data_IF_042587487210
#
_entry.id   IF_042587487210
#
_cell.length_a   1.000
_cell.length_b   1.000
_cell.length_c   1.000
_cell.angle_alpha   90.00
_cell.angle_beta   90.00
_cell.angle_gamma   90.00
#
_symmetry.space_group_name_H-M   'P 1'
#
loop_
_entity.id
_entity.type
_entity.pdbx_description
1 polymer ?
#
# COMPACT_ATOMS: atom_id res chain seq x y z
N UNK A 1 22.23 -2.18 8.91
CA UNK A 1 21.64 -3.41 8.86
C UNK A 1 21.77 -3.51 10.73
N UNK A 2 22.72 -2.37 11.40
CA UNK A 2 23.09 -2.94 12.96
C UNK A 2 22.05 -1.28 13.77
N UNK A 3 22.21 -0.38 13.14
CA UNK A 3 21.29 0.34 13.53
C UNK A 3 19.58 0.04 13.26
N UNK A 4 19.35 -0.48 12.44
CA UNK A 4 18.20 -0.83 12.60
C UNK A 4 17.49 -2.13 12.74
N UNK A 5 18.77 -3.37 13.59
CA UNK A 5 18.58 -3.95 14.30
C UNK A 5 18.16 -3.53 15.57
N UNK A 6 19.26 -2.55 15.97
CA UNK A 6 19.10 -2.09 17.55
C UNK A 6 18.00 -1.01 17.62
N UNK A 7 16.97 -0.72 16.59
CA UNK A 7 16.05 0.19 16.68
C UNK A 7 14.87 -1.17 16.84
N UNK A 8 15.00 -2.16 16.27
CA UNK A 8 14.03 -2.97 16.01
C UNK A 8 13.96 -3.63 17.38
N UNK A 9 14.78 -3.92 17.84
CA UNK A 9 15.40 -4.75 19.35
C UNK A 9 13.99 -3.78 20.25
N UNK A 10 14.98 -2.50 20.21
CA UNK A 10 14.54 -1.30 21.59
C UNK A 10 13.01 -1.54 21.53
N UNK A 11 12.22 -1.57 19.98
CA UNK A 11 10.71 -1.59 19.89
C UNK A 11 9.76 -2.90 20.10
N UNK A 12 10.58 -3.86 20.32
CA UNK A 12 10.26 -4.88 20.96
C UNK A 12 10.35 -5.18 22.40
N UNK A 13 11.03 -4.71 22.50
CA UNK A 13 11.05 -4.69 24.53
C UNK A 13 10.56 -3.04 25.33
N UNK A 14 10.14 -2.18 24.07
CA UNK A 14 9.19 -0.96 24.88
C UNK A 14 7.62 -1.70 24.41
N UNK A 15 7.62 -1.30 25.80
CA UNK A 15 5.82 -0.74 26.10
C UNK A 15 5.22 0.60 25.99
N UNK A 16 5.63 1.70 26.61
CA UNK A 16 5.02 2.76 26.45
C UNK A 16 5.61 3.53 24.98
N UNK A 17 4.15 4.23 24.69
CA UNK A 17 3.51 4.60 23.51
C UNK A 17 5.18 5.65 22.91
N UNK A 18 4.78 6.73 24.19
CA UNK A 18 5.48 7.93 23.87
C UNK A 18 7.52 7.08 23.82
N UNK A 19 7.87 6.04 24.11
CA UNK A 19 9.47 5.71 24.09
C UNK A 19 9.60 5.15 22.50
N UNK A 20 8.57 4.64 22.37
CA UNK A 20 8.78 4.16 20.67
C UNK A 20 8.33 5.48 19.99
N UNK A 21 7.81 6.59 20.20
CA UNK A 21 7.80 7.51 19.30
C UNK A 21 9.24 7.96 19.34
N UNK A 22 9.85 8.33 20.33
CA UNK A 22 11.04 8.39 20.80
C UNK A 22 12.18 8.04 19.91
N UNK A 23 11.86 6.64 19.85
CA UNK A 23 13.11 5.49 19.27
C UNK A 23 13.06 5.48 17.93
N UNK A 24 11.48 5.92 16.92
CA UNK A 24 11.39 6.27 15.96
C UNK A 24 12.32 7.86 15.77
N UNK A 25 11.99 8.56 16.31
CA UNK A 25 12.57 9.59 15.70
C UNK A 25 13.77 9.84 15.90
N UNK A 26 14.25 9.33 17.01
CA UNK A 26 15.75 9.17 16.78
C UNK A 26 16.57 8.38 16.41
N UNK A 27 16.17 7.51 15.68
CA UNK A 27 16.83 6.34 14.63
C UNK A 27 16.66 7.30 12.71
N UNK A 28 15.69 8.54 12.78
CA UNK A 28 15.04 8.68 11.88
C UNK A 28 16.09 9.85 11.64
N UNK A 29 16.67 10.81 12.69
CA UNK A 29 17.13 11.62 12.65
C UNK A 29 19.07 11.39 12.83
N UNK A 30 19.10 10.09 12.88
CA UNK A 30 20.20 9.57 12.84
C UNK A 30 20.94 9.15 11.78
N UNK A 31 20.23 8.50 11.45
CA UNK A 31 20.17 7.66 10.44
C UNK A 31 20.30 7.83 8.83
N UNK A 32 21.26 7.95 7.64
CA UNK A 32 21.14 8.65 6.33
C UNK A 32 20.29 8.33 5.60
N UNK A 33 19.18 8.80 4.48
CA UNK A 33 18.89 8.20 3.07
C UNK A 33 19.71 7.20 2.57
N UNK A 34 19.37 6.30 2.50
CA UNK A 34 18.03 5.95 2.24
C UNK A 34 17.63 5.03 3.23
N UNK A 35 18.25 4.86 3.90
CA UNK A 35 18.03 3.52 5.23
C UNK A 35 17.06 3.89 5.89
N UNK A 36 17.02 5.25 6.20
CA UNK A 36 15.74 6.09 7.43
C UNK A 36 13.80 5.85 6.47
N UNK A 37 14.84 5.33 5.59
CA UNK A 37 13.39 5.69 4.22
C UNK A 37 12.78 4.06 4.15
N UNK A 38 13.96 3.52 4.20
CA UNK A 38 13.70 2.05 3.66
C UNK A 38 13.45 1.66 5.40
N UNK A 39 13.59 2.09 6.61
CA UNK A 39 13.12 1.51 7.88
C UNK A 39 11.56 2.01 8.45
N UNK A 40 11.13 3.14 7.52
CA UNK A 40 10.10 3.70 7.87
C UNK A 40 8.73 2.83 6.77
N UNK A 41 9.25 2.38 5.26
CA UNK A 41 8.72 1.51 4.79
C UNK A 41 8.55 0.15 5.39
N UNK A 42 9.25 -0.38 6.09
CA UNK A 42 9.59 -1.77 6.70
C UNK A 42 8.56 -1.32 8.07
N UNK A 43 8.49 -0.33 8.60
CA UNK A 43 7.53 -0.18 10.44
C UNK A 43 6.23 0.44 9.32
N UNK A 44 5.39 0.74 8.43
CA UNK A 44 4.55 0.86 8.29
C UNK A 44 3.86 -0.36 7.43
N UNK A 45 4.84 -1.55 7.32
CA UNK A 45 4.48 -2.49 6.18
C UNK A 45 4.13 -2.32 5.10
N UNK A 46 4.58 -1.44 4.19
CA UNK A 46 4.62 -0.56 2.87
C UNK A 46 5.97 -1.75 2.14
N UNK A 47 6.73 -2.46 2.71
CA UNK A 47 7.50 -3.24 1.96
C UNK A 47 7.53 -4.57 2.00
N UNK A 48 7.57 -5.36 0.37
CA UNK A 48 7.58 -6.42 -0.15
C UNK A 48 8.84 -7.21 -0.29
N UNK A 49 9.35 -8.12 -0.12
CA UNK A 49 10.52 -8.87 -0.90
C UNK A 49 9.83 -10.54 -0.74
N UNK A 50 9.68 -10.52 -1.93
CA UNK A 50 8.64 -11.32 -2.91
C UNK A 50 9.64 -12.90 -2.80
N UNK A 51 10.37 -13.07 -3.47
CA UNK A 51 11.73 -13.93 -3.31
C UNK A 51 12.24 -14.76 -2.00
N UNK A 52 12.17 -14.09 -0.71
CA UNK A 52 11.77 -14.58 0.65
C UNK A 52 10.83 -15.29 1.16
N UNK A 53 10.60 -16.24 1.23
CA UNK A 53 9.39 -17.08 1.83
C UNK A 53 9.97 -17.95 3.33
N UNK A 54 9.07 -18.13 3.74
CA UNK A 54 9.35 -18.84 5.26
C UNK A 54 9.60 -20.46 4.71
N UNK A 55 9.26 -20.82 4.28
CA UNK A 55 9.89 -22.39 3.59
C UNK A 55 10.98 -22.11 3.00
N UNK A 56 11.46 -21.41 2.22
CA UNK A 56 12.88 -21.01 1.94
C UNK A 56 14.00 -20.89 3.08
N UNK A 57 13.40 -20.12 4.15
CA UNK A 57 14.18 -19.79 5.27
C UNK A 57 14.82 -21.16 6.12
N UNK A 58 13.01 -22.11 6.55
CA UNK A 58 13.15 -23.27 7.13
C UNK A 58 14.34 -24.17 6.17
N UNK A 59 14.37 -24.29 4.73
CA UNK A 59 14.95 -25.32 4.60
C UNK A 59 16.68 -24.57 3.96
N UNK A 60 16.87 -23.30 4.34
CA UNK A 60 18.50 -23.45 4.73
C UNK A 60 18.49 -23.35 5.23
N UNK A 61 18.56 -23.42 7.24
CA UNK A 61 18.43 -23.97 8.40
C UNK A 61 18.65 -25.24 8.73
N UNK A 62 17.68 -25.71 7.95
CA UNK A 62 18.09 -27.28 7.75
C UNK A 62 18.67 -28.24 7.04
N UNK A 63 19.77 -27.32 6.18
CA UNK A 63 20.51 -28.14 5.35
C UNK A 63 21.83 -27.64 6.50
N UNK A 64 21.64 -26.91 7.25
CA UNK A 64 23.11 -26.19 7.89
C UNK A 64 23.07 -26.92 9.56
N UNK A 65 21.65 -27.40 10.03
CA UNK A 65 21.53 -27.62 11.60
C UNK A 65 20.76 -28.85 11.50
N UNK A 66 21.07 -29.75 12.22
CA UNK A 66 19.69 -30.94 12.56
C UNK A 66 18.48 -30.04 12.66
N UNK A 67 17.78 -30.94 11.50
CA UNK A 67 16.24 -30.86 11.66
C UNK A 67 15.21 -30.89 12.96
N UNK A 68 15.70 -32.53 14.04
CA UNK A 68 15.34 -32.46 15.51
C UNK A 68 15.98 -31.17 16.11
N UNK A 69 17.37 -30.48 16.08
CA UNK A 69 17.67 -29.79 16.96
C UNK A 69 16.70 -28.40 16.38
N UNK A 70 16.58 -27.96 15.24
CA UNK A 70 16.13 -26.98 14.89
C UNK A 70 14.58 -26.78 15.74
N UNK A 71 13.82 -28.18 15.27
CA UNK A 71 12.33 -28.21 16.00
C UNK A 71 12.71 -27.86 17.12
N UNK A 72 13.57 -28.49 18.06
CA UNK A 72 13.56 -28.36 19.72
C UNK A 72 13.21 -26.68 19.81
N UNK A 73 14.82 -26.20 19.10
CA UNK A 73 14.76 -24.75 19.74
C UNK A 73 13.60 -24.17 19.33
N UNK A 74 13.09 -24.51 18.20
CA UNK A 74 12.14 -23.26 17.56
C UNK A 74 10.79 -23.31 18.64
N UNK A 75 10.70 -24.28 18.81
CA UNK A 75 9.73 -24.84 20.30
C UNK A 75 9.72 -23.84 21.35
N UNK A 76 11.20 -24.37 21.71
CA UNK A 76 10.81 -23.18 23.04
C UNK A 76 10.65 -22.22 23.38
N UNK A 77 11.75 -21.23 21.61
CA UNK A 77 12.27 -19.87 21.32
C UNK A 77 10.62 -19.26 20.83
N UNK A 78 9.52 -20.27 20.56
CA UNK A 78 8.67 -19.49 20.01
C UNK A 78 8.71 -18.70 18.59
N UNK A 79 9.31 -18.22 18.02
CA UNK A 79 9.96 -17.64 17.07
C UNK A 79 10.43 -18.25 15.81
N UNK A 80 10.40 -18.46 14.83
CA UNK A 80 11.49 -19.08 14.18
C UNK A 80 12.40 -18.10 13.35
N UNK A 81 11.92 -16.72 13.10
CA UNK A 81 13.36 -15.68 13.08
C UNK A 81 14.20 -15.68 14.38
N UNK A 82 14.48 -15.66 15.32
CA UNK A 82 14.77 -15.59 16.17
C UNK A 82 15.66 -16.86 16.92
N UNK A 83 15.11 -17.92 16.34
CA UNK A 83 15.75 -19.39 16.67
C UNK A 83 16.66 -19.41 15.65
N UNK A 84 16.58 -19.06 14.31
CA UNK A 84 17.47 -19.01 13.35
C UNK A 84 18.78 -17.86 13.16
N UNK A 85 18.32 -16.85 13.68
CA UNK A 85 18.98 -16.41 13.84
C UNK A 85 20.64 -16.10 14.80
N UNK A 86 19.71 -17.22 15.91
CA UNK A 86 20.27 -18.25 17.32
C UNK A 86 21.40 -19.40 16.60
N UNK A 87 20.75 -19.83 15.62
CA UNK A 87 20.97 -21.24 15.47
C UNK A 87 22.23 -21.63 14.29
N UNK A 88 22.03 -19.98 13.72
CA UNK A 88 23.08 -19.85 12.42
C UNK A 88 24.50 -20.19 12.47
N UNK A 89 25.19 -21.13 11.97
CA UNK A 89 26.24 -21.51 12.00
C UNK A 89 27.45 -20.24 11.87
N UNK A 90 28.61 -20.55 12.60
CA UNK A 90 29.62 -19.23 12.06
C UNK A 90 30.25 -20.05 10.63
N UNK A 91 29.95 -19.05 9.71
CA UNK A 91 30.82 -19.41 8.45
C UNK A 91 32.23 -20.02 8.60
N UNK A 92 32.27 -21.34 8.01
CA UNK A 92 34.38 -21.97 8.20
C UNK A 92 35.02 -20.91 7.70
N UNK A 93 34.18 -20.32 6.64
CA UNK A 93 35.70 -18.88 6.13
C UNK A 93 34.69 -17.89 6.61
N UNK A 94 36.05 -17.03 6.98
CA UNK A 94 35.36 -15.57 6.92
C UNK A 94 35.02 -14.82 5.64
N UNK A 95 33.61 -14.70 5.91
CA UNK A 95 33.24 -13.50 4.58
C UNK A 95 34.39 -12.67 4.03
N UNK A 96 34.23 -12.48 2.71
CA UNK A 96 35.99 -11.36 1.78
C UNK A 96 35.41 -9.90 2.25
N UNK A 97 34.28 -9.34 2.87
CA UNK A 97 33.82 -7.93 2.77
C UNK A 97 33.75 -8.17 4.32
N UNK A 98 34.87 -6.89 4.70
CA UNK A 98 34.70 -6.20 5.97
C UNK A 98 33.31 -5.27 6.37
N UNK A 99 33.20 -4.73 5.23
CA UNK A 99 32.15 -3.58 5.16
C UNK A 99 30.69 -3.79 5.72
N UNK A 100 29.89 -3.71 7.06
CA UNK A 100 28.46 -3.71 7.46
C UNK A 100 27.77 -3.73 6.38
N UNK A 101 26.61 -4.70 6.24
CA UNK A 101 25.60 -4.28 5.44
C UNK A 101 24.61 -3.15 5.75
N UNK A 102 24.10 -2.32 4.85
CA UNK A 102 23.38 -1.29 4.80
C UNK A 102 21.93 -1.93 4.75
N UNK A 103 20.55 -1.38 5.18
CA UNK A 103 19.51 -1.48 5.23
C UNK A 103 19.20 -1.39 3.68
N UNK A 104 19.75 -0.32 3.28
CA UNK A 104 19.31 -0.28 1.86
C UNK A 104 20.09 -1.30 0.85
N UNK A 105 21.27 -1.54 1.00
CA UNK A 105 21.70 -2.63 0.35
C UNK A 105 20.98 -3.68 0.44
N UNK A 106 20.43 -4.37 1.49
CA UNK A 106 19.68 -5.36 1.74
C UNK A 106 18.43 -5.55 0.92
N UNK A 107 17.78 -4.56 0.88
CA UNK A 107 16.27 -4.43 0.60
C UNK A 107 16.61 -4.04 -1.33
N UNK A 108 17.44 -3.83 -1.77
CA UNK A 108 17.55 -3.32 -3.62
C UNK A 108 18.19 -4.77 -3.77
N UNK A 109 19.13 -5.65 -3.33
CA UNK A 109 19.78 -6.71 -3.49
C UNK A 109 18.23 -8.07 -3.72
N UNK A 110 17.99 -7.89 -2.12
CA UNK A 110 16.64 -9.15 -1.91
C UNK A 110 15.32 -8.49 -2.56
N UNK A 111 14.86 -7.44 -3.29
CA UNK A 111 13.56 -6.46 -4.28
C UNK A 111 13.98 -6.95 -5.62
N UNK A 112 14.74 -7.30 -6.13
CA UNK A 112 15.43 -7.16 -7.70
C UNK A 112 15.73 -8.87 -7.70
N UNK A 113 16.08 -9.49 -6.73
CA UNK A 113 16.59 -10.77 -7.09
C UNK A 113 15.81 -11.70 -7.49
N UNK A 114 15.83 -12.59 -8.68
CA UNK A 114 15.62 -13.69 -8.74
C UNK A 114 15.31 -14.70 -7.50
N UNK A 115 14.41 -15.92 -7.73
CA UNK A 115 14.04 -16.49 -6.37
C UNK A 115 14.50 -17.94 -6.68
N UNK A 116 15.68 -18.13 -7.65
CA UNK A 116 16.67 -18.90 -7.93
C UNK A 116 17.80 -18.22 -6.76
N UNK A 117 18.19 -17.81 -7.24
CA UNK A 117 19.51 -16.94 -6.27
C UNK A 117 19.35 -16.11 -5.30
N UNK A 118 17.94 -16.15 -4.69
CA UNK A 118 17.98 -16.07 -3.40
C UNK A 118 18.32 -16.41 -2.39
N UNK A 119 18.37 -18.16 -2.51
CA UNK A 119 18.72 -18.81 -0.83
C UNK A 119 20.14 -18.63 -1.11
N UNK A 120 21.04 -18.42 -1.62
CA UNK A 120 22.84 -18.02 -1.72
C UNK A 120 22.98 -16.53 -1.30
N UNK A 121 21.82 -15.92 -1.94
CA UNK A 121 22.09 -14.74 -1.63
C UNK A 121 21.92 -14.31 0.12
N UNK A 122 20.82 -14.96 0.56
CA UNK A 122 20.02 -15.09 1.80
C UNK A 122 21.46 -15.28 2.51
N UNK A 123 21.73 -16.50 2.47
CA UNK A 123 22.72 -17.14 3.16
C UNK A 123 23.91 -16.77 3.44
N UNK A 124 24.34 -16.33 2.50
CA UNK A 124 25.48 -15.10 2.45
C UNK A 124 25.61 -14.33 3.04
N UNK A 125 23.95 -13.22 2.98
CA UNK A 125 23.79 -12.18 4.51
C UNK A 125 24.07 -12.61 5.70
N UNK A 126 23.31 -13.83 5.89
CA UNK A 126 22.97 -14.28 7.45
C UNK A 126 24.40 -14.80 7.94
N UNK A 127 25.49 -15.19 7.03
CA UNK A 127 26.85 -15.69 7.32
C UNK A 127 27.79 -14.03 7.79
N UNK A 128 27.17 -12.85 7.17
CA UNK A 128 27.80 -11.88 7.50
C UNK A 128 27.39 -10.75 8.65
N UNK A 129 25.92 -11.07 9.01
CA UNK A 129 25.34 -10.45 10.28
C UNK A 129 26.35 -10.89 11.55
N UNK A 130 25.44 -10.26 12.62
CA UNK A 130 25.48 -11.02 14.12
C UNK A 130 24.12 -11.65 14.12
N UNK A 131 24.09 -11.83 15.50
CA UNK A 131 22.61 -12.72 15.91
C UNK A 131 21.57 -11.80 15.70
N UNK A 132 21.58 -10.62 16.45
CA UNK A 132 20.41 -9.57 16.29
C UNK A 132 20.24 -8.88 14.58
N UNK A 133 21.24 -8.63 13.77
CA UNK A 133 20.94 -8.03 12.71
C UNK A 133 20.46 -9.50 11.44
N UNK A 134 21.28 -10.66 11.90
CA UNK A 134 20.43 -11.82 11.45
C UNK A 134 18.79 -11.61 11.69
N UNK A 135 18.12 -11.94 13.15
CA UNK A 135 17.05 -11.34 13.26
C UNK A 135 16.12 -10.00 12.54
N UNK A 136 16.65 -9.32 12.55
CA UNK A 136 16.11 -8.22 11.55
C UNK A 136 15.99 -8.29 10.14
N UNK A 137 16.77 -8.73 9.83
CA UNK A 137 16.70 -9.46 8.60
C UNK A 137 15.84 -10.54 8.38
N UNK A 138 15.41 -11.57 9.01
CA UNK A 138 14.94 -12.32 8.64
C UNK A 138 13.53 -11.69 9.21
N UNK A 139 12.73 -11.14 10.60
CA UNK A 139 11.84 -10.18 10.46
C UNK A 139 11.30 -9.25 9.69
N UNK A 140 12.51 -8.28 8.72
CA UNK A 140 11.98 -8.00 7.46
C UNK A 140 11.69 -8.96 6.04
N UNK A 141 12.49 -9.41 6.23
CA UNK A 141 12.14 -10.82 4.92
C UNK A 141 11.00 -11.17 4.80
N UNK A 142 10.75 -11.60 5.94
CA UNK A 142 8.94 -12.65 6.28
C UNK A 142 8.15 -12.02 5.95
N UNK A 143 8.01 -9.89 6.66
CA UNK A 143 6.89 -9.14 6.85
C UNK A 143 6.36 -9.48 7.76
N UNK A 144 6.87 -10.18 9.23
CA UNK A 144 6.52 -10.33 10.25
C UNK A 144 7.20 -9.63 11.24
N UNK A 145 7.81 -8.11 11.12
CA UNK A 145 8.35 -7.48 12.06
C UNK A 145 7.71 -7.27 13.88
N UNK A 146 6.86 -7.73 14.27
CA UNK A 146 5.62 -7.64 15.10
C UNK A 146 6.36 -6.96 16.23
N UNK A 147 6.69 -5.87 15.97
CA UNK A 147 7.71 -4.50 16.85
C UNK A 147 6.16 -3.88 17.79
N UNK A 148 5.11 -4.16 17.81
CA UNK A 148 4.23 -3.20 18.44
C UNK A 148 3.53 -1.96 17.61
N UNK A 149 4.38 -1.74 16.76
CA UNK A 149 4.86 -0.03 15.57
C UNK A 149 3.38 -0.04 14.91
N UNK A 150 2.22 0.53 15.34
CA UNK A 150 1.32 0.99 14.06
C UNK A 150 1.97 2.06 12.95
N UNK A 151 1.11 2.14 11.66
CA UNK A 151 1.82 2.86 10.11
C UNK A 151 1.55 4.47 10.95
N UNK A 152 0.24 4.18 11.72
CA UNK A 152 -0.07 5.43 12.09
C UNK A 152 1.29 5.89 13.22
N UNK A 153 1.53 4.85 14.20
CA UNK A 153 2.59 5.46 15.01
C UNK A 153 3.67 5.39 14.57
N UNK A 154 4.21 4.91 13.53
CA UNK A 154 5.29 5.51 12.92
C UNK A 154 5.48 6.98 12.01
N UNK A 155 4.37 7.15 11.43
CA UNK A 155 4.13 8.83 11.04
C UNK A 155 3.96 9.57 12.40
N UNK A 156 3.26 8.97 12.26
CA UNK A 156 3.71 10.30 13.91
C UNK A 156 4.66 10.61 14.48
N UNK A 157 5.77 9.43 14.54
CA UNK A 157 7.18 9.02 15.14
C UNK A 157 7.88 10.55 14.36
N UNK A 158 7.89 10.07 12.93
CA UNK A 158 8.35 11.10 11.80
C UNK A 158 7.76 12.74 12.12
N UNK A 159 6.53 12.92 12.06
CA UNK A 159 6.11 14.55 12.72
C UNK A 159 6.33 14.75 13.70
N UNK A 160 6.42 14.14 14.52
CA UNK A 160 6.94 14.88 16.04
C UNK A 160 8.80 15.40 16.03
N UNK A 161 9.36 14.17 15.39
CA UNK A 161 10.93 14.20 15.15
C UNK A 161 11.45 15.36 14.16
N UNK A 162 10.57 15.74 13.44
CA UNK A 162 11.07 17.32 12.14
C UNK A 162 9.73 18.09 12.13
N UNK A 163 9.12 18.03 13.66
CA UNK A 163 8.43 19.62 13.75
C UNK A 163 6.86 19.32 12.49
N UNK A 164 6.46 18.58 11.98
CA UNK A 164 5.70 18.04 10.94
C UNK A 164 4.40 18.18 11.57
N UNK A 165 3.61 18.45 10.98
CA UNK A 165 1.86 18.22 11.26
C UNK A 165 1.64 17.04 10.43
N UNK A 166 1.41 15.75 11.55
CA UNK A 166 0.68 14.54 11.20
C UNK A 166 0.16 14.66 10.19
N UNK A 167 -0.89 15.39 10.64
CA UNK A 167 -2.20 14.89 9.13
C UNK A 167 -1.72 15.41 7.93
N UNK A 168 -1.11 16.11 7.99
CA UNK A 168 -0.38 16.82 6.41
C UNK A 168 0.96 15.85 6.08
N UNK A 169 1.09 14.64 7.04
CA UNK A 169 2.23 13.90 6.86
C UNK A 169 0.82 12.36 6.11
N UNK A 170 -0.16 12.27 6.53
CA UNK A 170 -1.09 11.49 6.23
C UNK A 170 -1.49 11.35 5.03
N UNK A 171 -2.28 13.06 4.87
CA UNK A 171 -2.41 13.51 2.84
C UNK A 171 -1.72 13.06 2.12
N UNK A 172 -0.21 13.03 2.25
CA UNK A 172 0.87 12.37 1.20
C UNK A 172 0.96 11.38 1.50
N UNK A 173 0.87 10.35 2.28
CA UNK A 173 1.43 9.53 2.48
C UNK A 173 1.44 8.53 1.54
N UNK A 174 0.17 8.46 1.04
CA UNK A 174 -0.28 7.21 0.01
C UNK A 174 0.17 7.63 -1.59
N UNK A 175 0.51 9.40 -1.80
CA UNK A 175 1.15 9.64 -3.22
C UNK A 175 2.60 9.27 -3.34
N UNK A 176 3.35 9.18 -1.98
CA UNK A 176 4.87 8.85 -1.95
C UNK A 176 4.94 7.43 -1.76
N UNK A 177 6.25 6.95 -2.53
CA UNK A 177 6.89 6.02 -2.64
C UNK A 177 8.39 5.66 -1.28
N UNK A 178 7.98 3.95 -1.18
CA UNK A 178 9.58 4.06 -0.21
C UNK A 178 10.65 4.43 -1.39
N UNK A 179 11.99 4.82 -1.07
CA UNK A 179 12.54 5.19 0.26
C UNK A 179 11.89 6.09 0.76
N UNK A 180 10.95 7.29 0.13
CA UNK A 180 10.19 8.47 0.70
C UNK A 180 11.13 9.52 0.32
N UNK A 181 12.19 9.58 -0.49
CA UNK A 181 12.83 11.15 -0.48
C UNK A 181 12.14 11.89 -0.56
N UNK A 182 11.45 12.13 -1.18
CA UNK A 182 10.62 13.78 -1.28
C UNK A 182 10.11 13.89 0.16
N UNK A 183 9.70 12.96 1.17
CA UNK A 183 8.93 13.35 2.58
C UNK A 183 9.82 13.77 3.30
N UNK A 184 11.35 13.15 3.41
CA UNK A 184 12.95 13.47 4.18
C UNK A 184 13.04 14.71 3.90
N UNK A 185 13.08 15.11 2.32
CA UNK A 185 13.28 16.36 1.93
C UNK A 185 12.40 17.66 2.54
N UNK A 186 11.10 17.36 2.45
CA UNK A 186 10.57 18.49 3.26
C UNK A 186 10.85 17.93 4.85
N UNK A 187 11.14 16.97 5.69
CA UNK A 187 11.03 16.94 7.09
C UNK A 187 12.13 17.66 7.23
N UNK A 188 13.45 17.72 6.28
CA UNK A 188 14.43 18.64 6.68
C UNK A 188 14.59 19.77 6.40
N UNK A 189 13.61 20.48 5.75
CA UNK A 189 13.36 21.65 5.06
C UNK A 189 14.02 22.02 3.65
N UNK A 190 14.60 20.80 2.97
CA UNK A 190 15.33 20.81 1.97
C UNK A 190 14.53 20.86 0.67
N UNK A 191 13.14 20.44 1.01
CA UNK A 191 11.87 20.32 -0.42
C UNK A 191 10.72 20.97 0.18
N UNK A 192 9.79 21.73 -0.63
CA UNK A 192 8.67 22.26 -0.01
C UNK A 192 7.99 21.08 0.36
N UNK A 193 7.29 21.34 0.99
CA UNK A 193 5.98 20.16 1.59
C UNK A 193 5.20 19.82 0.62
N UNK A 194 5.04 18.61 0.15
CA UNK A 194 4.07 18.18 -1.15
C UNK A 194 2.87 18.06 -0.75
N UNK A 195 1.92 18.45 -1.23
CA UNK A 195 0.39 18.64 -1.08
C UNK A 195 -0.62 18.21 -2.61
N UNK A 196 -1.23 17.94 -2.01
CA UNK A 196 -2.34 17.06 -3.04
C UNK A 196 -2.45 18.11 -4.42
N UNK A 197 -1.89 19.05 -4.53
CA UNK A 197 -1.90 19.77 -5.71
C UNK A 197 -0.95 19.16 -6.99
N UNK A 198 0.03 18.66 -5.92
CA UNK A 198 1.44 17.80 -6.93
C UNK A 198 1.78 16.89 -6.65
N UNK A 199 0.72 16.09 -5.87
CA UNK A 199 1.24 14.50 -5.43
C UNK A 199 -0.38 13.83 -5.53
N UNK A 200 -0.37 12.39 -6.35
CA UNK A 200 -1.70 11.86 -6.30
C UNK A 200 -1.80 11.33 -4.96
N UNK A 201 -3.00 11.73 -3.92
CA UNK A 201 -3.03 11.73 -2.95
C UNK A 201 -4.72 10.69 -2.70
N UNK A 202 -4.24 9.53 -2.27
CA UNK A 202 -5.73 9.23 -1.37
C UNK A 202 -6.76 9.80 -0.87
N UNK A 203 -7.98 10.02 -0.78
CA UNK A 203 -8.80 10.86 0.48
C UNK A 203 -9.72 9.63 0.61
N UNK A 204 -9.93 9.65 2.08
CA UNK A 204 -11.33 8.69 2.66
C UNK A 204 -12.42 9.04 2.16
N UNK A 205 -13.07 7.79 1.77
CA UNK A 205 -14.61 7.13 1.26
C UNK A 205 -15.74 7.73 1.98
N UNK A 206 -16.56 8.46 1.59
CA UNK A 206 -17.67 8.79 1.75
C UNK A 206 -18.88 7.37 1.75
N UNK A 207 -19.18 7.22 3.17
CA UNK A 207 -19.74 5.81 3.42
C UNK A 207 -20.87 5.83 3.44
N UNK A 208 -22.05 4.38 2.85
CA UNK A 208 -23.28 4.82 2.87
C UNK A 208 -23.39 4.34 4.11
N UNK A 209 -24.88 4.08 4.88
CA UNK A 209 -25.63 3.34 6.25
C UNK A 209 -26.69 2.85 5.14
N UNK A 210 -26.87 1.66 5.93
CA UNK A 210 -28.03 1.18 5.41
C UNK A 210 -29.30 2.26 6.15
N UNK A 211 -30.53 1.86 4.64
CA UNK A 211 -31.49 2.83 5.01
C UNK A 211 -32.37 1.83 6.88
N UNK A 212 -32.52 2.73 6.85
CA UNK A 212 -33.26 2.62 8.44
C UNK A 212 -35.16 2.61 8.39
N UNK A 213 -35.24 3.74 7.34
CA UNK A 213 -36.80 3.86 7.22
C UNK A 213 -37.11 3.01 6.03
N UNK A 214 -38.70 2.51 6.09
CA UNK A 214 -39.09 1.40 4.83
C UNK A 214 -39.48 2.56 3.99
N UNK A 215 -39.34 3.85 3.88
CA UNK A 215 -40.10 4.46 2.70
C UNK A 215 -39.31 6.24 2.91
N UNK A 216 -38.31 6.76 1.70
CA UNK A 216 -37.96 7.80 1.54
C UNK A 216 -38.63 8.73 0.45
N UNK A 217 -38.54 10.02 0.79
CA UNK A 217 -38.70 10.98 -0.50
C UNK A 217 -37.65 11.25 -1.53
N UNK A 218 -38.26 10.60 -2.91
CA UNK A 218 -37.02 11.08 -3.87
C UNK A 218 -36.95 12.42 -4.20
N UNK A 219 -37.81 13.53 -3.18
CA UNK A 219 -37.17 15.03 -3.57
C UNK A 219 -36.16 14.90 -3.02
N UNK A 220 -35.86 14.30 -1.85
CA UNK A 220 -34.53 14.32 -0.79
C UNK A 220 -33.46 13.51 -1.65
N UNK A 221 -33.73 12.65 -2.18
CA UNK A 221 -32.97 11.54 -2.43
C UNK A 221 -32.85 11.67 -3.85
N UNK A 222 -31.43 11.21 -4.84
CA UNK A 222 -31.36 10.06 -5.81
C UNK A 222 -31.28 8.80 -5.16
N UNK A 223 -31.36 7.84 -6.51
CA UNK A 223 -31.44 5.92 -6.33
C UNK A 223 -29.90 5.97 -8.08
N UNK A 224 -29.33 5.29 -7.32
CA UNK A 224 -28.52 4.42 -8.38
C UNK A 224 -28.49 2.68 -8.17
N UNK A 225 -28.03 2.40 -8.70
CA UNK A 225 -27.40 0.67 -8.84
C UNK A 225 -26.28 0.43 -7.80
N UNK A 226 -26.41 -0.11 -6.87
CA UNK A 226 -25.29 -0.70 -6.52
C UNK A 226 -24.66 -1.58 -6.91
N UNK A 227 -23.45 -1.43 -7.62
CA UNK A 227 -22.68 -2.19 -8.49
C UNK A 227 -21.76 -3.31 -7.51
N UNK A 228 -21.25 -4.27 -7.95
CA UNK A 228 -20.51 -5.45 -7.70
C UNK A 228 -19.22 -5.20 -8.26
N UNK A 229 -18.60 -4.59 -7.46
CA UNK A 229 -17.17 -4.27 -8.28
C UNK A 229 -16.28 -4.17 -7.19
N UNK A 230 -15.20 -2.89 -7.54
CA UNK A 230 -14.19 -2.54 -6.61
C UNK A 230 -14.62 -0.65 -6.58
N UNK A 231 -14.67 -0.14 -5.51
CA UNK A 231 -14.74 1.05 -5.33
C UNK A 231 -13.39 1.10 -5.35
N UNK A 232 -13.32 2.30 -6.32
CA UNK A 232 -12.11 3.08 -6.56
C UNK A 232 -11.92 4.57 -6.42
N UNK A 233 -10.82 5.17 -6.35
CA UNK A 233 -10.69 6.61 -6.56
C UNK A 233 -9.57 6.85 -7.58
N UNK A 234 -9.93 7.45 -8.42
CA UNK A 234 -9.04 8.00 -9.64
C UNK A 234 -8.69 9.42 -9.42
N UNK A 235 -7.10 9.51 -9.32
CA UNK A 235 -6.40 10.88 -8.97
C UNK A 235 -5.67 11.22 -10.16
N UNK A 236 -5.72 11.78 -10.78
CA UNK A 236 -4.59 12.82 -11.97
C UNK A 236 -4.48 14.35 -11.41
N UNK A 237 -3.17 14.35 -11.28
CA UNK A 237 -2.56 15.58 -10.35
C UNK A 237 -1.09 15.63 -11.33
N UNK A 238 -0.48 17.22 -11.33
CA UNK A 238 0.85 16.94 -11.85
C UNK A 238 1.64 15.66 -12.77
N UNK A 239 0.61 15.45 -14.11
CA UNK A 239 0.79 14.46 -15.05
C UNK A 239 0.74 13.42 -14.60
N UNK A 240 0.51 12.81 -13.18
CA UNK A 240 0.27 11.25 -12.92
C UNK A 240 -1.32 10.86 -12.49
N UNK A 241 -1.25 9.75 -12.96
CA UNK A 241 -3.14 8.91 -12.94
C UNK A 241 -2.25 8.35 -11.92
N UNK A 242 -3.25 7.97 -10.37
CA UNK A 242 -2.99 6.74 -9.35
C UNK A 242 -4.90 6.34 -9.41
N UNK A 243 -5.25 4.87 -9.13
CA UNK A 243 -6.14 4.36 -8.63
C UNK A 243 -6.26 4.05 -6.92
N UNK A 244 -6.87 4.78 -6.39
CA UNK A 244 -6.50 4.22 -4.87
C UNK A 244 -8.02 3.27 -4.70
N UNK A 245 -7.71 1.68 -3.98
CA UNK A 245 -8.86 0.83 -3.10
C UNK A 245 -9.21 1.76 -2.13
N UNK A 246 -10.71 0.86 -1.86
CA UNK A 246 -11.48 1.48 -0.47
C UNK A 246 -10.06 1.46 0.58
N UNK A 247 -9.32 0.57 0.72
CA UNK A 247 -7.88 1.08 1.81
C UNK A 247 -6.81 2.00 1.64
N UNK A 248 -7.27 2.17 0.34
CA UNK A 248 -6.13 3.32 0.27
C UNK A 248 -4.53 2.57 -0.55
N UNK A 249 -5.21 1.40 -0.91
CA UNK A 249 -4.03 0.55 -1.70
C UNK A 249 -3.58 1.37 -3.46
N UNK A 250 -2.67 1.79 -3.75
CA UNK A 250 -2.66 1.98 -5.01
C UNK A 250 -2.82 0.42 -5.68
N UNK A 251 -3.58 0.43 -6.61
CA UNK A 251 -3.44 -0.50 -7.75
C UNK A 251 -3.65 -0.06 -8.72
N UNK A 252 -2.88 0.83 -9.48
CA UNK A 252 -2.41 1.03 -10.75
C UNK A 252 -2.06 0.38 -11.83
N UNK A 253 -1.27 -0.75 -11.17
CA UNK A 253 -0.35 -1.65 -11.43
C UNK A 253 -1.34 -2.94 -12.15
N UNK A 254 -2.55 -2.82 -11.68
CA UNK A 254 -3.38 -4.15 -12.27
C UNK A 254 -4.06 -3.58 -13.01
N UNK A 255 -4.52 -2.22 -13.62
CA UNK A 255 -5.69 -1.65 -14.28
C UNK A 255 -4.64 -0.83 -15.24
N UNK A 256 -3.60 -0.82 -15.84
CA UNK A 256 -2.55 0.30 -16.59
C UNK A 256 -3.59 0.88 -17.46
N UNK A 257 -4.37 0.14 -18.02
CA UNK A 257 -5.82 0.88 -19.17
C UNK A 257 -6.62 2.08 -18.68
N UNK A 258 -6.76 1.85 -17.83
CA UNK A 258 -7.65 2.33 -16.91
C UNK A 258 -6.96 3.52 -16.64
N UNK A 259 -5.42 3.83 -15.44
CA UNK A 259 -4.53 4.83 -15.75
C UNK A 259 -4.41 5.43 -16.48
N UNK A 260 -4.14 4.60 -17.89
CA UNK A 260 -3.88 5.48 -19.16
C UNK A 260 -4.48 6.10 -19.71
N UNK A 261 -6.22 5.97 -19.51
CA UNK A 261 -7.07 6.67 -20.29
C UNK A 261 -7.82 7.72 -19.74
N UNK A 262 -7.49 8.11 -18.54
CA UNK A 262 -7.96 8.80 -16.88
C UNK A 262 -6.60 10.32 -17.41
N UNK A 263 -6.79 10.76 -17.97
CA UNK A 263 -5.63 12.21 -17.99
C UNK A 263 -6.31 13.72 -17.53
N UNK A 264 -7.62 13.52 -17.38
CA UNK A 264 -8.00 14.83 -17.29
C UNK A 264 -7.54 15.01 -15.81
N UNK A 265 -7.33 16.60 -15.10
CA UNK A 265 -6.97 16.88 -14.00
C UNK A 265 -8.46 16.90 -13.12
N UNK A 266 -8.40 15.80 -12.08
CA UNK A 266 -9.09 15.39 -11.61
C UNK A 266 -9.24 14.43 -10.05
N UNK A 267 -10.00 14.13 -9.03
CA UNK A 267 -10.49 13.28 -8.68
C UNK A 267 -11.55 12.82 -8.69
N UNK A 268 -11.99 11.27 -8.62
CA UNK A 268 -13.70 11.07 -9.39
C UNK A 268 -13.38 9.80 -8.21
N UNK A 269 -14.71 9.18 -8.01
CA UNK A 269 -15.00 8.21 -7.22
C UNK A 269 -16.21 7.54 -8.12
N UNK A 270 -15.79 6.18 -7.93
CA UNK A 270 -16.75 5.12 -9.42
C UNK A 270 -16.30 3.47 -8.84
N UNK A 271 -17.08 2.93 -9.55
CA UNK A 271 -16.59 1.91 -8.99
C UNK A 271 -16.11 0.94 -9.92
N UNK A 272 -14.74 0.46 -9.69
CA UNK A 272 -14.05 -0.47 -10.72
C UNK A 272 -14.76 -1.94 -11.68
N UNK A 273 -15.31 -2.17 -12.73
CA UNK A 273 -15.72 -3.27 -13.27
C UNK A 273 -15.02 -3.62 -14.34
N UNK A 274 -15.18 -4.92 -14.56
CA UNK A 274 -14.45 -6.01 -15.62
C UNK A 274 -15.79 -6.11 -17.26
N UNK A 275 -15.76 -5.87 -17.80
CA UNK A 275 -16.72 -5.55 -18.94
C UNK A 275 -17.46 -7.19 -19.30
N UNK A 276 -18.74 -7.14 -19.65
CA UNK A 276 -19.65 -8.65 -19.83
C UNK A 276 -20.69 -9.04 -19.28
N UNK A 277 -21.16 -9.85 -19.77
CA UNK A 277 -22.89 -10.12 -19.69
C UNK A 277 -23.71 -10.77 -18.95
N UNK A 278 -23.11 -10.23 -17.31
CA UNK A 278 -23.34 -10.62 -16.06
C UNK A 278 -24.24 -9.71 -14.77
N UNK A 279 -24.52 -8.60 -15.06
CA UNK A 279 -24.53 -7.41 -13.99
C UNK A 279 -26.22 -6.40 -15.03
N UNK A 280 -27.11 -6.73 -15.60
CA UNK A 280 -27.77 -6.11 -16.10
C UNK A 280 -27.06 -5.57 -17.87
N UNK A 281 -26.59 -5.98 -17.81
CA UNK A 281 -25.85 -5.68 -19.49
C UNK A 281 -24.36 -4.91 -19.68
N UNK A 282 -23.53 -5.24 -20.57
CA UNK A 282 -22.21 -4.86 -20.49
C UNK A 282 -21.16 -5.15 -18.96
N UNK A 283 -21.50 -4.91 -18.06
CA UNK A 283 -20.71 -5.09 -16.94
C UNK A 283 -20.37 -7.17 -16.53
N UNK A 284 -19.43 -7.84 -16.71
CA UNK A 284 -19.08 -8.92 -16.27
C UNK A 284 -19.06 -9.61 -14.75
N UNK A 285 -19.07 -10.35 -14.31
CA UNK A 285 -18.99 -10.59 -12.56
C UNK A 285 -17.78 -10.39 -11.73
N UNK A 286 -18.01 -10.25 -10.30
CA UNK A 286 -17.26 -9.75 -9.38
C UNK A 286 -16.19 -11.24 -9.59
N UNK A 287 -16.56 -12.20 -9.54
CA UNK A 287 -14.91 -13.42 -9.85
C UNK A 287 -14.57 -12.99 -11.67
N UNK A 288 -14.53 -12.08 -12.39
CA UNK A 288 -13.78 -11.61 -13.45
C UNK A 288 -13.14 -11.16 -12.98
N UNK A 289 -13.54 -10.19 -12.12
CA UNK A 289 -13.06 -8.44 -11.80
C UNK A 289 -11.31 -9.47 -10.78
N UNK A 290 -11.62 -10.08 -10.18
CA UNK A 290 -11.14 -10.95 -9.00
C UNK A 290 -9.79 -11.87 -9.75
N UNK A 291 -9.61 -12.36 -10.72
CA UNK A 291 -8.52 -12.33 -11.72
C UNK A 291 -7.09 -11.80 -11.91
N UNK A 292 -7.62 -9.97 -11.29
CA UNK A 292 -6.77 -8.80 -11.48
C UNK A 292 -6.36 -8.39 -10.25
N UNK A 293 -7.47 -8.96 -9.34
CA UNK A 293 -6.63 -8.15 -8.42
C UNK A 293 -6.08 -8.58 -7.67
N UNK A 294 -4.59 -7.39 -7.10
CA UNK A 294 -3.49 -8.04 -6.62
C UNK A 294 -2.54 -8.23 -7.34
N UNK A 295 -2.82 -8.61 -8.90
CA UNK A 295 -1.63 -8.83 -9.78
C UNK A 295 -0.64 -7.60 -10.02
N UNK A 296 0.47 -7.49 -9.89
CA UNK A 296 1.51 -6.29 -9.93
C UNK A 296 1.81 -6.15 -11.56
N UNK A 297 1.82 -7.56 -12.23
CA UNK A 297 2.05 -7.68 -13.77
C UNK A 297 0.57 -8.24 -14.31
N UNK A 298 0.26 -7.66 -15.24
CA UNK A 298 -1.10 -8.07 -16.33
C UNK A 298 -0.36 -8.45 -17.51
N UNK A 299 -1.30 -9.28 -17.77
CA UNK A 299 -0.60 -9.96 -19.58
C UNK A 299 -1.47 -9.57 -20.06
N UNK A 300 -1.07 -9.23 -21.21
CA UNK A 300 -1.99 -9.19 -22.65
C UNK A 300 -3.30 -9.91 -22.66
N UNK A 301 -3.26 -11.53 -22.38
CA UNK A 301 -4.09 -12.21 -22.50
C UNK A 301 -5.33 -11.96 -21.10
N UNK A 302 -4.51 -11.31 -20.25
CA UNK A 302 -6.05 -11.12 -19.14
C UNK A 302 -6.69 -9.89 -19.09
N UNK A 303 -5.74 -8.62 -20.31
CA UNK A 303 -6.18 -7.13 -20.25
C UNK A 303 -7.27 -7.74 -21.81
N UNK A 304 -7.40 -8.79 -22.58
CA UNK A 304 -8.12 -9.00 -23.95
C UNK A 304 -9.00 -9.61 -22.83
N UNK A 305 -9.21 -10.68 -21.97
CA UNK A 305 -10.45 -11.58 -21.30
C UNK A 305 -11.37 -11.05 -20.68
N UNK A 306 -10.66 -10.01 -19.30
CA UNK A 306 -10.73 -9.41 -18.70
C UNK A 306 -11.15 -7.48 -18.63
N UNK A 307 -11.47 -6.89 -19.70
CA UNK A 307 -11.11 -5.58 -20.03
C UNK A 307 -11.63 -4.82 -18.53
N UNK A 308 -11.21 -4.08 -17.90
CA UNK A 308 -11.54 -3.06 -17.16
C UNK A 308 -12.20 -2.11 -17.24
N UNK A 309 -13.38 -1.31 -16.86
CA UNK A 309 -14.29 -0.37 -17.00
C UNK A 309 -14.26 0.16 -15.45
N UNK A 310 -14.39 1.54 -15.08
CA UNK A 310 -14.87 2.17 -13.99
C UNK A 310 -16.06 3.11 -14.65
N UNK A 311 -17.36 3.06 -13.56
CA UNK A 311 -17.95 3.48 -13.46
C UNK A 311 -18.44 4.53 -12.03
N UNK A 312 -18.60 5.41 -12.53
CA UNK A 312 -18.43 6.95 -12.08
C UNK A 312 -19.66 7.64 -11.36
N UNK A 313 -19.50 7.89 -10.15
CA UNK A 313 -20.83 8.27 -9.32
C UNK A 313 -20.68 9.68 -8.61
N UNK A 314 -19.41 9.91 -8.10
CA UNK A 314 -19.25 10.66 -7.52
C UNK A 314 -17.55 11.97 -8.16
N UNK A 315 -17.75 13.13 -7.89
CA UNK A 315 -16.39 14.12 -8.53
C UNK A 315 -16.40 14.50 -7.05
N UNK A 316 -15.10 14.60 -6.42
CA UNK A 316 -14.69 15.49 -5.64
C UNK A 316 -13.49 16.69 -5.89
N UNK A 317 -12.91 16.73 -6.77
CA UNK A 317 -11.99 17.30 -7.53
C UNK A 317 -12.38 17.86 -9.00
N UNK A 318 -12.28 18.56 -9.65
CA UNK A 318 -12.60 19.05 -11.62
C UNK A 318 -10.86 20.05 -11.29
N UNK A 319 -9.71 19.76 -12.06
CA UNK A 319 -8.53 20.48 -11.74
C UNK A 319 -8.43 20.69 -10.23
N UNK A 320 -8.16 22.12 -9.83
CA UNK A 320 -7.48 22.39 -8.62
C UNK A 320 -8.94 22.56 -7.57
N UNK A 321 -10.17 22.64 -8.22
CA UNK A 321 -11.38 23.05 -7.43
C UNK A 321 -11.79 22.03 -6.16
N UNK A 322 -12.05 22.22 -5.34
CA UNK A 322 -12.60 21.00 -4.45
C UNK A 322 -13.81 21.11 -4.41
N UNK A 323 -14.67 20.53 -5.15
CA UNK A 323 -16.41 20.23 -4.53
C UNK A 323 -16.49 19.64 -3.43
N UNK A 324 -16.45 18.97 -2.78
CA UNK A 324 -16.87 18.27 -1.60
C UNK A 324 -17.73 18.91 -0.64
N UNK A 325 -17.69 20.16 -0.64
CA UNK A 325 -18.10 20.92 0.26
C UNK A 325 -19.53 21.27 -0.87
N UNK A 326 -19.53 21.09 -2.22
CA UNK A 326 -20.92 21.47 -2.71
C UNK A 326 -21.65 20.36 -2.48
N UNK A 327 -23.17 20.66 -2.90
CA UNK A 327 -24.29 19.72 -2.92
C UNK A 327 -24.37 18.42 -3.87
N UNK A 328 -25.26 17.59 -4.01
CA UNK A 328 -24.42 16.35 -4.70
C UNK A 328 -25.20 16.37 -5.95
N UNK A 329 -26.55 17.64 -6.18
CA UNK A 329 -26.53 17.69 -7.78
C UNK A 329 -25.90 18.18 -8.06
N UNK A 330 -25.38 19.29 -7.54
CA UNK A 330 -24.06 20.63 -7.94
C UNK A 330 -23.04 19.33 -8.56
N UNK A 331 -22.49 18.55 -7.70
CA UNK A 331 -21.61 17.57 -8.07
C UNK A 331 -22.04 16.90 -9.21
N UNK A 332 -23.32 16.69 -9.40
CA UNK A 332 -23.42 15.57 -10.16
C UNK A 332 -23.37 16.28 -11.51
N UNK A 333 -24.12 17.30 -11.65
CA UNK A 333 -23.73 18.28 -12.80
C UNK A 333 -22.73 18.24 -13.45
N UNK A 334 -21.24 18.41 -12.64
CA UNK A 334 -19.93 18.87 -12.60
C UNK A 334 -19.41 17.21 -13.18
N UNK A 335 -19.94 15.86 -12.30
CA UNK A 335 -18.97 14.55 -12.60
C UNK A 335 -19.77 14.38 -14.44
N UNK A 336 -20.97 14.34 -14.67
CA UNK A 336 -21.73 14.32 -15.92
C UNK A 336 -21.08 15.21 -17.36
N UNK A 337 -20.62 16.40 -16.98
CA UNK A 337 -19.89 17.62 -17.63
C UNK A 337 -18.55 16.96 -17.90
N UNK A 338 -17.40 16.03 -16.70
CA UNK A 338 -16.14 16.12 -16.77
C UNK A 338 -16.33 14.88 -17.76
N UNK A 339 -17.31 13.42 -17.42
CA UNK A 339 -17.27 12.34 -17.84
C UNK A 339 -17.37 12.67 -19.41
N UNK A 340 -18.05 13.89 -20.21
CA UNK A 340 -17.54 13.55 -21.69
C UNK A 340 -16.56 13.77 -22.44
N UNK A 341 -15.44 14.63 -22.01
CA UNK A 341 -13.70 14.45 -22.05
C UNK A 341 -12.93 13.28 -21.93
N UNK A 342 -14.27 11.84 -20.94
CA UNK A 342 -13.25 10.95 -21.00
C UNK A 342 -13.60 9.84 -22.23
N UNK A 343 -12.57 8.83 -21.93
CA UNK A 343 -12.73 7.80 -23.10
C UNK A 343 -14.02 7.15 -22.75
N UNK A 344 -15.28 6.67 -23.12
CA UNK A 344 -16.11 6.15 -23.07
C UNK A 344 -15.99 4.78 -23.11
N UNK A 345 -15.42 3.90 -23.58
CA UNK A 345 -15.07 2.62 -23.60
C UNK A 345 -14.66 2.05 -22.48
N UNK A 346 -13.61 3.38 -21.62
CA UNK A 346 -13.08 3.28 -19.75
C UNK A 346 -14.20 3.74 -18.65
N UNK A 347 -14.95 4.77 -18.90
CA UNK A 347 -15.46 5.31 -18.38
C UNK A 347 -16.69 5.63 -18.54
N UNK A 348 -18.22 5.07 -17.70
CA UNK A 348 -18.99 5.83 -18.26
C UNK A 348 -19.71 6.56 -16.57
N UNK A 349 -20.95 6.89 -16.47
CA UNK A 349 -21.48 7.75 -15.71
C UNK A 349 -22.85 7.14 -15.00
N UNK A 350 -22.49 6.14 -13.51
CA UNK A 350 -23.53 5.49 -13.23
C UNK A 350 -25.08 6.27 -13.27
N UNK A 351 -25.94 5.36 -13.40
CA UNK A 351 -27.72 5.72 -14.28
C UNK A 351 -28.33 6.54 -13.11
N UNK A 352 -28.77 7.57 -13.15
CA UNK A 352 -29.67 7.70 -12.07
C UNK A 352 -31.26 6.93 -12.17
N UNK A 353 -31.66 6.29 -11.05
CA UNK A 353 -32.69 5.67 -11.73
C UNK A 353 -33.92 6.64 -11.35
N UNK A 354 -34.66 6.71 -12.46
CA UNK A 354 -36.05 7.42 -13.09
C UNK A 354 -37.15 6.94 -12.34
N UNK A 355 -37.57 7.09 -10.94
CA UNK A 355 -38.76 6.96 -10.30
C UNK A 355 -39.21 8.10 -9.46
N UNK A 356 -40.69 7.50 -9.82
CA UNK A 356 -41.82 9.01 -9.27
C UNK A 356 -41.84 9.23 -7.96
N UNK A 357 -41.61 7.72 -6.68
CA UNK A 357 -41.39 7.47 -5.38
C UNK A 357 -41.11 6.42 -5.38
N UNK A 358 -40.22 5.56 -4.37
CA UNK A 358 -39.75 4.75 -3.45
C UNK A 358 -40.80 3.51 -3.48
N UNK A 359 -41.88 3.10 -4.08
CA UNK A 359 -42.58 1.91 -4.43
C UNK A 359 -42.01 1.65 -5.75
N UNK A 360 -42.07 3.00 -6.58
CA UNK A 360 -41.60 2.16 -8.12
C UNK A 360 -39.75 2.09 -7.90
N UNK A 361 -39.62 1.91 -6.74
CA UNK A 361 -37.99 1.81 -7.36
C UNK A 361 -37.77 -0.01 -6.46
N UNK A 362 -38.69 -0.50 -6.15
CA UNK A 362 -38.97 -1.60 -5.41
C UNK A 362 -39.14 -2.66 -6.69
N UNK A 363 -39.98 -2.15 -7.93
CA UNK A 363 -40.29 -2.89 -9.32
C UNK A 363 -38.90 -3.37 -9.87
#
# INVERSE_FOLDING_TARGET
MRAFADLLDALIYTRSRNAKLRLIGEYLKSTPDPDRGWAMAALTGSLDLPAIKPALVRALIEERVDPVLYRMSRDFVGDSAETIALLWPEPITPPDTSEPLTLAQVIDILGSISKSDAPAMLASMLDRLEADERFALLKLAMGALRAGVSARLAKTGLAQAFDLDVEAVEEVWHGLAPPYPTLFGWAEGTHTQPTAQNVPVFRPFMLAHPLEETQVSLQDYAAEWKWDGIRVQLVHVAGQTRLYSRAGDDITHSFPEVAASFQAAGVLDGELLVKGDAQGGEAGSFNALQQRLGRKVVSAKMLSEYPAFVRLYDILFDGADDLRALGWTERRARLETFAVQLDAERFDVSAVIDAKDFAELEE
#
